data_IF_379319367872
#
_entry.id   IF_379319367872
#
_cell.length_a   1.000
_cell.length_b   1.000
_cell.length_c   1.000
_cell.angle_alpha   90.00
_cell.angle_beta   90.00
_cell.angle_gamma   90.00
#
_symmetry.space_group_name_H-M   'P 1'
#
loop_
_entity.id
_entity.type
_entity.pdbx_description
1 polymer ?
#
# COMPACT_ATOMS: atom_id res chain seq x y z
N UNK A 1 -7.19 -17.11 -0.26
CA UNK A 1 -6.34 -16.48 0.17
C UNK A 1 -6.56 -15.01 0.30
N UNK A 2 -6.20 -14.75 1.54
CA UNK A 2 -5.73 -12.74 1.45
C UNK A 2 -5.51 -12.23 0.80
N UNK A 3 -5.38 -11.36 0.34
CA UNK A 3 -4.84 -10.32 -0.58
C UNK A 3 -4.36 -8.72 0.35
N UNK A 4 -3.11 -8.81 1.22
CA UNK A 4 -2.31 -8.02 2.43
C UNK A 4 -1.90 -6.62 1.11
N UNK A 5 -1.63 -5.66 1.97
CA UNK A 5 -1.07 -4.54 1.06
C UNK A 5 -0.23 -3.67 2.81
N UNK A 6 1.17 -3.51 1.62
CA UNK A 6 2.01 -2.92 3.16
C UNK A 6 2.59 -1.40 2.61
N UNK A 7 2.87 -0.93 3.67
CA UNK A 7 3.60 0.55 3.36
C UNK A 7 4.73 0.89 3.97
N UNK A 8 5.63 1.29 3.20
CA UNK A 8 7.19 1.60 3.63
C UNK A 8 7.42 2.96 3.77
N UNK A 9 7.75 3.75 4.66
CA UNK A 9 7.91 4.50 4.45
C UNK A 9 9.31 5.27 5.96
N UNK A 10 10.15 6.77 4.84
CA UNK A 10 10.78 7.26 5.73
C UNK A 10 10.38 7.65 7.47
N UNK A 11 9.60 7.85 7.30
CA UNK A 11 8.64 8.75 8.67
C UNK A 11 8.01 7.76 9.34
N UNK A 12 7.98 7.75 10.59
CA UNK A 12 6.79 6.91 11.45
C UNK A 12 5.45 7.63 11.41
N UNK A 13 4.62 6.60 11.28
CA UNK A 13 3.15 6.45 11.70
C UNK A 13 2.30 5.67 12.36
N UNK A 14 1.91 7.01 13.47
CA UNK A 14 0.97 6.10 14.62
C UNK A 14 -0.07 5.13 13.43
N UNK A 15 -0.12 4.15 14.42
CA UNK A 15 -0.58 2.74 14.38
C UNK A 15 -2.21 3.63 15.02
N UNK A 16 -3.19 2.92 13.44
CA UNK A 16 -4.82 3.58 13.56
C UNK A 16 -5.53 2.95 14.96
N UNK A 17 -6.48 3.27 15.57
CA UNK A 17 -7.10 2.67 16.97
C UNK A 17 -7.69 1.20 15.64
N UNK A 18 -7.75 0.15 16.18
CA UNK A 18 -8.58 -1.15 15.92
C UNK A 18 -9.94 -1.05 15.84
N UNK A 19 -10.71 -0.24 16.52
CA UNK A 19 -11.92 -0.09 16.57
C UNK A 19 -12.36 1.16 15.89
N UNK A 20 -11.75 1.83 14.80
CA UNK A 20 -11.54 2.80 13.57
C UNK A 20 -12.78 2.60 12.30
N UNK A 21 -13.59 3.17 12.19
CA UNK A 21 -13.98 3.06 10.44
C UNK A 21 -13.13 3.65 9.17
N UNK A 22 -12.40 3.98 9.60
CA UNK A 22 -11.28 4.87 8.45
C UNK A 22 -11.58 3.64 7.12
N UNK A 23 -10.77 4.05 6.26
CA UNK A 23 -10.39 3.39 4.95
C UNK A 23 -9.94 2.91 5.23
N UNK A 24 -8.67 3.61 5.60
CA UNK A 24 -7.09 3.01 5.65
C UNK A 24 -6.81 2.64 7.05
N UNK A 25 -6.44 1.26 7.44
CA UNK A 25 -6.10 1.69 9.34
C UNK A 25 -4.26 1.20 9.07
N UNK A 26 -3.16 1.87 9.74
CA UNK A 26 -2.07 1.77 9.84
C UNK A 26 -2.43 0.31 11.40
N UNK A 27 -1.91 -1.13 10.99
CA UNK A 27 -1.58 -1.72 12.02
C UNK A 27 -2.24 -3.29 11.70
N UNK A 28 -1.97 -3.93 12.40
CA UNK A 28 -1.92 -5.26 11.94
C UNK A 28 -3.40 -6.23 11.46
N UNK A 29 -3.75 -6.72 10.59
CA UNK A 29 -4.79 -7.51 9.93
C UNK A 29 -4.75 -9.15 9.59
N UNK A 30 -3.80 -9.14 8.53
CA UNK A 30 -3.91 -10.53 7.84
C UNK A 30 -2.21 -10.61 8.22
N UNK A 31 -1.24 -9.81 8.42
CA UNK A 31 0.24 -10.04 8.36
C UNK A 31 0.59 -10.19 10.08
N UNK A 32 2.08 -10.81 10.58
CA UNK A 32 2.62 -10.86 11.96
C UNK A 32 3.94 -10.60 11.81
N UNK A 33 4.42 -9.87 12.46
CA UNK A 33 5.72 -9.32 12.43
C UNK A 33 6.63 -10.00 11.86
N UNK A 34 6.90 -11.20 11.97
CA UNK A 34 7.77 -11.89 10.70
C UNK A 34 7.68 -11.58 9.50
N UNK A 35 6.18 -11.56 8.58
CA UNK A 35 5.66 -10.97 7.43
C UNK A 35 6.44 -9.66 7.52
N UNK A 36 5.64 -8.47 8.12
CA UNK A 36 6.70 -7.20 7.87
C UNK A 36 8.24 -7.62 8.06
N UNK A 37 8.78 -8.21 8.54
CA UNK A 37 10.57 -8.56 8.03
C UNK A 37 10.56 -8.72 6.97
N UNK A 38 9.94 -9.66 6.06
CA UNK A 38 9.91 -10.12 4.97
C UNK A 38 9.96 -9.06 3.75
N UNK A 39 8.49 -8.60 4.14
CA UNK A 39 8.32 -7.27 3.41
C UNK A 39 9.36 -6.28 3.09
N UNK A 40 9.43 -5.80 4.40
CA UNK A 40 10.58 -4.87 4.74
C UNK A 40 12.51 -5.25 3.96
N UNK A 41 12.54 -6.47 4.05
CA UNK A 41 13.58 -7.12 3.61
C UNK A 41 13.79 -6.94 2.13
N UNK A 42 12.86 -7.56 1.41
CA UNK A 42 12.97 -7.87 0.04
C UNK A 42 12.18 -7.14 -0.68
N UNK A 43 11.32 -6.10 -0.53
CA UNK A 43 10.17 -5.21 -1.33
C UNK A 43 10.28 -4.05 -0.61
N UNK A 44 11.01 -3.36 0.13
CA UNK A 44 10.84 -1.62 0.54
C UNK A 44 12.86 -1.27 0.64
N UNK A 45 13.09 0.02 0.73
CA UNK A 45 13.85 0.35 0.76
C UNK A 45 13.64 1.64 1.83
N UNK A 46 12.69 1.85 2.36
CA UNK A 46 12.29 2.74 3.39
C UNK A 46 12.73 2.09 4.75
N UNK A 47 12.68 2.92 5.62
CA UNK A 47 13.26 2.82 7.03
C UNK A 47 11.64 2.22 8.37
N UNK A 48 10.57 2.65 7.78
CA UNK A 48 9.65 1.71 8.62
C UNK A 48 8.31 1.19 7.69
N UNK A 49 8.09 -0.05 7.95
CA UNK A 49 6.97 -0.61 7.45
C UNK A 49 6.04 -0.98 7.75
N UNK A 50 4.37 -1.31 7.23
CA UNK A 50 3.19 -1.38 8.32
C UNK A 50 2.76 -1.95 7.15
N UNK A 51 1.60 -2.94 7.71
CA UNK A 51 0.63 -3.45 7.02
C UNK A 51 -0.92 -1.95 6.96
N UNK A 52 -1.52 -2.24 5.90
CA UNK A 52 -2.61 -1.31 5.94
C UNK A 52 -3.91 -2.10 5.73
N UNK A 53 -4.67 -2.19 6.48
CA UNK A 53 -5.69 -2.93 7.05
C UNK A 53 -6.87 -2.21 5.89
N UNK A 54 -7.65 -2.88 4.85
CA UNK A 54 -8.50 -3.08 4.21
C UNK A 54 -8.89 -4.19 4.26
N UNK A 55 -10.48 -3.72 4.08
CA UNK A 55 -11.91 -5.19 3.62
C UNK A 55 -10.95 -6.47 2.76
N UNK A 56 -10.14 -5.80 1.68
CA UNK A 56 -9.33 -6.38 0.92
C UNK A 56 -8.33 -5.59 0.44
N UNK A 57 -7.16 -5.81 0.05
CA UNK A 57 -5.57 -5.42 -0.37
C UNK A 57 -6.14 -4.05 -1.74
N UNK A 58 -4.85 -3.28 -1.89
CA UNK A 58 -5.02 -2.10 -2.42
C UNK A 58 -4.62 -3.10 -4.11
N UNK A 59 -5.49 -3.08 -4.80
CA UNK A 59 -5.08 -3.96 -6.20
C UNK A 59 -5.92 -3.00 -7.59
N UNK A 60 -5.64 -2.75 -8.38
CA UNK A 60 -6.14 -1.86 -9.63
C UNK A 60 -5.68 -3.03 -10.93
N UNK A 61 -6.71 -4.18 -11.07
CA UNK A 61 -6.38 -4.88 -12.56
C UNK A 61 -7.30 -4.90 -13.37
N UNK A 62 -7.35 -5.26 -14.70
CA UNK A 62 -8.22 -5.37 -15.74
C UNK A 62 -9.28 -6.00 -15.72
N UNK A 63 -9.38 -7.42 -14.41
CA UNK A 63 -10.19 -8.61 -14.27
C UNK A 63 -11.21 -8.05 -12.97
N UNK A 64 -11.01 -6.67 -12.02
CA UNK A 64 -12.16 -6.21 -11.00
C UNK A 64 -13.26 -6.05 -11.69
N UNK A 65 -14.07 -6.16 -10.72
CA UNK A 65 -15.81 -5.43 -11.43
C UNK A 65 -15.57 -3.92 -11.28
N UNK A 66 -16.56 -3.13 -11.48
CA UNK A 66 -15.84 -1.82 -11.55
C UNK A 66 -16.41 -1.39 -9.83
N UNK A 67 -16.96 -2.67 -9.38
CA UNK A 67 -17.25 -2.02 -7.77
C UNK A 67 -16.03 -1.98 -7.12
N UNK A 68 -15.40 -2.67 -7.18
CA UNK A 68 -13.96 -3.26 -6.82
C UNK A 68 -13.19 -2.48 -7.59
N UNK A 69 -12.99 -1.71 -8.44
CA UNK A 69 -12.33 -0.96 -9.18
C UNK A 69 -12.50 -0.15 -8.90
N UNK A 70 -13.45 0.95 -7.80
CA UNK A 70 -14.05 1.98 -7.45
C UNK A 70 -13.56 2.03 -6.17
N UNK A 71 -13.35 0.84 -5.37
CA UNK A 71 -13.20 0.86 -3.65
C UNK A 71 -11.77 0.94 -3.59
N UNK A 72 -10.87 0.25 -4.57
CA UNK A 72 -9.48 -0.17 -4.73
C UNK A 72 -9.51 1.67 -5.33
N UNK A 73 -9.46 2.24 -6.30
CA UNK A 73 -9.36 4.04 -6.30
C UNK A 73 -9.11 4.46 -4.97
N UNK A 74 -10.59 4.38 -4.53
CA UNK A 74 -10.66 5.19 -3.19
C UNK A 74 -9.80 4.70 -1.97
N UNK A 75 -9.38 3.61 -1.78
CA UNK A 75 -8.58 3.24 -0.78
C UNK A 75 -7.02 3.83 -1.24
N UNK A 76 -6.64 3.77 -2.29
CA UNK A 76 -5.36 4.47 -2.65
C UNK A 76 -5.49 5.76 -2.57
N UNK A 77 -6.50 6.74 -3.24
CA UNK A 77 -7.03 7.81 -2.84
C UNK A 77 -6.44 8.25 -1.81
N UNK A 78 -7.38 7.66 -0.52
CA UNK A 78 -7.27 7.85 0.60
C UNK A 78 -5.83 7.73 1.89
N UNK A 79 -5.20 6.33 1.06
CA UNK A 79 -3.85 6.61 1.37
C UNK A 79 -2.73 8.23 1.25
N UNK A 80 -2.69 8.15 -0.04
CA UNK A 80 -2.23 9.31 -0.94
C UNK A 80 -2.44 10.37 0.22
N UNK A 81 -3.63 10.64 0.37
CA UNK A 81 -4.39 11.81 1.38
C UNK A 81 -3.99 11.82 2.86
N UNK A 82 -3.75 10.68 3.33
CA UNK A 82 -3.20 10.68 4.95
C UNK A 82 -1.63 10.66 4.63
N UNK A 83 -0.93 10.36 3.73
CA UNK A 83 0.26 9.99 3.87
C UNK A 83 1.27 11.32 2.88
N UNK A 84 0.57 11.90 2.34
CA UNK A 84 0.80 13.57 2.30
C UNK A 84 0.56 14.20 3.22
N UNK A 85 -0.06 14.13 4.28
CA UNK A 85 -0.03 14.90 5.48
C UNK A 85 1.29 14.58 6.53
N UNK A 86 1.98 13.30 6.62
CA UNK A 86 2.87 13.10 7.20
C UNK A 86 4.59 13.29 6.03
N UNK A 87 4.05 13.30 5.04
CA UNK A 87 5.61 13.68 4.24
C UNK A 87 5.90 15.00 4.15
N UNK A 88 7.25 14.92 3.51
CA UNK A 88 7.79 16.27 3.61
C UNK A 88 8.19 16.37 2.40
N UNK A 89 8.29 17.50 1.32
CA UNK A 89 9.12 17.74 -0.50
C UNK A 89 10.23 16.79 0.05
N UNK A 90 10.38 16.16 -1.36
CA UNK A 90 11.62 15.01 -1.12
C UNK A 90 11.19 13.96 -0.72
N UNK A 91 10.82 13.31 0.63
CA UNK A 91 10.20 12.55 1.06
C UNK A 91 9.32 11.51 0.21
N UNK A 92 9.00 10.44 0.37
CA UNK A 92 8.15 9.12 -0.34
C UNK A 92 7.70 7.84 0.30
N UNK A 93 7.04 7.45 0.23
CA UNK A 93 6.53 6.16 0.87
C UNK A 93 6.40 5.06 -0.47
N UNK A 94 6.55 3.97 -0.19
CA UNK A 94 6.37 2.73 -1.10
C UNK A 94 5.04 2.00 -0.30
N UNK A 95 4.20 1.58 -1.56
CA UNK A 95 3.47 0.27 -1.84
C UNK A 95 3.65 -0.89 -2.33
N UNK A 96 3.21 -1.72 -1.48
CA UNK A 96 3.54 -3.39 -2.37
C UNK A 96 2.23 -4.54 -1.82
N UNK A 97 1.31 -4.94 -2.24
CA UNK A 97 0.10 -5.55 -2.46
C UNK A 97 0.37 -7.38 -2.73
N UNK A 98 0.55 -8.25 -1.64
CA UNK A 98 0.38 -9.40 -2.89
C UNK A 98 -0.19 -10.69 -1.90
N UNK A 99 -0.30 -11.69 -2.11
CA UNK A 99 -0.88 -12.53 -1.32
C UNK A 99 -0.01 -13.21 0.23
N UNK A 100 -1.12 -13.40 0.92
CA UNK A 100 -0.59 -13.53 2.19
C UNK A 100 0.12 -15.37 2.13
N UNK A 101 1.92 -15.21 2.58
CA UNK A 101 2.60 -16.04 1.73
C UNK A 101 3.56 -15.77 0.73
N UNK A 102 3.51 -14.84 0.31
CA UNK A 102 4.34 -14.60 -1.07
C UNK A 102 5.01 -12.87 -1.21
N UNK A 103 5.35 -12.76 0.26
CA UNK A 103 5.54 -11.26 0.51
C UNK A 103 6.99 -11.34 0.33
N UNK A 104 8.12 -12.62 0.03
CA UNK A 104 9.59 -12.50 -0.78
C UNK A 104 9.59 -13.09 -2.11
N UNK A 105 8.17 -13.22 -2.86
CA UNK A 105 8.14 -12.95 -4.19
C UNK A 105 8.57 -12.03 -4.96
N UNK A 106 9.01 -12.45 -6.05
CA UNK A 106 9.47 -11.73 -7.56
C UNK A 106 8.30 -10.12 -7.81
N UNK A 107 8.74 -9.50 -7.94
CA UNK A 107 7.50 -8.14 -8.24
C UNK A 107 7.93 -8.50 -9.87
N UNK A 108 6.33 -8.08 -9.99
CA UNK A 108 6.10 -8.08 -11.37
C UNK A 108 6.00 -6.96 -12.14
N UNK A 109 6.37 -5.74 -11.42
CA UNK A 109 6.19 -4.97 -12.11
C UNK A 109 6.91 -3.33 -10.74
N UNK A 110 7.48 -2.18 -11.15
CA UNK A 110 7.74 -1.32 -10.67
C UNK A 110 6.89 0.26 -10.99
N UNK A 111 6.46 0.90 -10.44
CA UNK A 111 5.71 2.20 -10.82
C UNK A 111 6.08 3.54 -9.43
N UNK A 112 7.01 4.38 -10.73
CA UNK A 112 6.86 5.81 -9.96
C UNK A 112 5.70 6.52 -10.00
N UNK A 113 5.52 6.92 -8.95
CA UNK A 113 4.05 8.46 -8.93
C UNK A 113 4.47 9.40 -8.32
N UNK A 114 3.33 10.40 -8.64
CA UNK A 114 3.77 11.61 -7.26
C UNK A 114 2.49 12.11 -6.77
N UNK A 115 2.50 12.06 -5.93
CA UNK A 115 1.34 12.16 -4.15
C UNK A 115 -0.13 12.74 -5.69
N UNK A 116 0.37 14.18 -5.55
CA UNK A 116 -1.14 14.75 -6.13
C UNK A 116 -0.95 15.01 -7.62
N UNK A 117 0.03 14.39 -8.63
CA UNK A 117 0.06 14.35 -10.33
C UNK A 117 0.22 13.13 -10.83
N UNK A 118 -0.73 11.86 -10.35
CA UNK A 118 -1.10 11.00 -11.20
C UNK A 118 -2.66 10.69 -11.54
N UNK A 119 -3.13 10.07 -12.89
CA UNK A 119 -4.47 9.84 -13.17
C UNK A 119 -4.41 8.45 -12.74
N UNK A 120 -5.69 8.43 -11.43
CA UNK A 120 -6.01 7.14 -11.11
C UNK A 120 -6.76 6.03 -12.29
N UNK A 121 -7.31 7.18 -12.83
CA UNK A 121 -7.80 5.96 -13.94
C UNK A 121 -7.44 4.88 -14.89
N UNK A 122 -5.62 5.84 -15.01
CA UNK A 122 -4.98 5.40 -16.51
C UNK A 122 -4.05 4.50 -15.61
N UNK A 123 -3.94 4.00 -14.08
CA UNK A 123 -2.98 2.81 -13.41
C UNK A 123 -3.21 1.50 -13.47
N UNK A 124 -2.66 0.96 -13.90
CA UNK A 124 -2.70 -0.75 -13.21
C UNK A 124 -1.93 -0.90 -12.01
N UNK A 125 -1.98 -1.28 -11.00
CA UNK A 125 -1.08 -1.88 -10.23
C UNK A 125 -1.87 -3.32 -9.83
N UNK A 126 -1.74 -3.97 -10.68
CA UNK A 126 -1.88 -5.97 -10.15
C UNK A 126 -1.04 -6.18 -8.86
N UNK A 127 -1.46 -7.27 -8.59
CA UNK A 127 -0.51 -7.78 -7.13
C UNK A 127 0.73 -8.23 -7.40
N UNK A 128 1.87 -7.92 -6.25
CA UNK A 128 3.60 -7.85 -6.41
C UNK A 128 4.08 -6.62 -7.68
N UNK A 129 3.10 -5.26 -7.25
CA UNK A 129 3.84 -4.30 -8.04
C UNK A 129 4.38 -3.41 -6.84
N UNK A 130 5.65 -3.14 -6.94
CA UNK A 130 5.99 -2.01 -6.01
C UNK A 130 5.59 -0.73 -6.54
N UNK A 131 4.82 -0.03 -5.89
CA UNK A 131 4.79 1.50 -6.41
C UNK A 131 5.67 2.21 -5.47
N UNK A 132 6.21 3.14 -5.89
CA UNK A 132 6.94 4.70 -5.16
C UNK A 132 6.01 5.84 -5.90
N UNK A 133 5.74 6.31 -4.19
CA UNK A 133 4.58 7.68 -4.29
C UNK A 133 5.75 8.60 -3.91
N UNK A 134 5.98 9.77 -4.80
CA UNK A 134 6.58 11.17 -3.94
C UNK A 134 6.00 11.89 -3.42
N UNK A 135 6.31 13.26 -2.57
CA UNK A 135 5.85 13.80 -2.48
C UNK A 135 6.68 14.85 -3.19
#
# INVERSE_FOLDING_TARGET
MSLASYVGCNVEIPLTDPDSNDVIVFGSCFSDESMLEIVQEFQFQTSYTYEVSTSWGIELNEWQTEKEKKEAKKKLLALCSIMDGYLKEGDYFELFSCWVGDEDKERVGELKLKINHFKIDEILIPERTLIRIEK
#
